data_IF_619144015765
#
_entry.id   IF_619144015765
#
_cell.length_a   1.000
_cell.length_b   1.000
_cell.length_c   1.000
_cell.angle_alpha   90.00
_cell.angle_beta   90.00
_cell.angle_gamma   90.00
#
_symmetry.space_group_name_H-M   'P 1'
#
loop_
_entity.id
_entity.type
_entity.pdbx_description
1 polymer ?
#
# COMPACT_ATOMS: atom_id res chain seq x y z
N UNK A 1 18.68 13.22 -2.74
CA UNK A 1 17.50 13.70 -2.46
C UNK A 1 16.59 12.37 -2.61
N UNK A 2 15.59 11.63 -1.71
CA UNK A 2 14.95 10.56 -1.69
C UNK A 2 13.46 10.90 -2.02
N UNK A 3 13.18 9.87 -2.60
CA UNK A 3 12.16 10.40 -3.64
C UNK A 3 10.66 9.21 -3.34
N UNK A 4 9.12 8.98 -2.99
CA UNK A 4 8.23 8.10 -3.16
C UNK A 4 8.35 7.50 -4.17
N UNK A 5 8.52 5.97 -4.49
CA UNK A 5 8.73 5.17 -4.97
C UNK A 5 7.74 5.02 -6.68
N UNK A 6 6.09 5.14 -6.57
CA UNK A 6 5.47 5.42 -7.27
C UNK A 6 5.56 6.94 -8.22
N UNK A 7 5.06 7.91 -7.32
CA UNK A 7 4.93 9.40 -8.26
C UNK A 7 6.13 10.43 -7.81
N UNK A 8 6.90 9.80 -7.36
CA UNK A 8 8.51 10.47 -7.31
C UNK A 8 8.44 11.88 -6.34
N UNK A 9 7.82 11.87 -4.97
CA UNK A 9 7.36 13.31 -4.27
C UNK A 9 8.68 12.88 -3.51
N UNK A 10 8.68 14.29 -3.06
CA UNK A 10 10.16 14.83 -2.56
C UNK A 10 9.92 14.40 -1.10
N UNK A 11 10.77 13.84 -0.71
CA UNK A 11 10.81 13.55 0.88
C UNK A 11 11.36 14.66 1.55
N UNK A 12 10.94 15.54 2.60
CA UNK A 12 11.96 16.38 4.10
C UNK A 12 12.59 15.85 4.42
N UNK A 13 13.58 16.83 3.97
CA UNK A 13 14.88 16.54 5.09
C UNK A 13 14.80 16.43 6.27
N UNK A 14 15.48 15.91 7.34
CA UNK A 14 15.45 15.96 8.63
C UNK A 14 15.71 17.62 9.09
N UNK A 15 15.05 17.29 9.90
CA UNK A 15 14.96 19.34 10.67
C UNK A 15 14.31 19.74 11.81
N UNK A 16 14.34 20.78 12.59
CA UNK A 16 13.51 21.08 13.74
C UNK A 16 12.43 20.63 13.94
N UNK A 17 12.68 19.81 15.16
CA UNK A 17 11.09 19.21 15.93
C UNK A 17 10.66 18.06 14.91
N UNK A 18 10.84 17.16 13.97
CA UNK A 18 10.80 15.98 13.17
C UNK A 18 9.65 15.95 12.71
N UNK A 19 8.98 17.59 12.28
CA UNK A 19 7.94 17.67 11.58
C UNK A 19 7.74 16.87 10.09
N UNK A 20 9.26 16.40 9.47
CA UNK A 20 9.50 15.57 8.55
C UNK A 20 8.80 13.96 8.56
N UNK A 21 8.85 13.53 9.70
CA UNK A 21 8.51 12.46 9.90
C UNK A 21 7.32 12.29 9.69
N UNK A 22 6.12 13.16 10.18
CA UNK A 22 4.57 12.82 10.10
C UNK A 22 3.95 12.72 8.79
N UNK A 23 4.91 14.35 8.07
CA UNK A 23 4.68 14.81 6.25
C UNK A 23 5.18 13.23 5.88
N UNK A 24 6.46 12.97 5.47
CA UNK A 24 6.73 11.90 4.63
C UNK A 24 6.00 10.48 4.87
N UNK A 25 5.38 10.19 6.11
CA UNK A 25 4.32 9.33 6.17
C UNK A 25 3.35 9.68 5.96
N UNK A 26 2.71 10.75 5.47
CA UNK A 26 1.60 11.42 4.71
C UNK A 26 1.51 11.01 3.01
N UNK A 27 3.19 11.39 2.88
CA UNK A 27 3.51 11.29 0.96
C UNK A 27 3.34 9.80 1.07
N UNK A 28 4.26 9.16 1.62
CA UNK A 28 3.85 7.18 1.26
C UNK A 28 2.75 6.63 1.31
N UNK A 29 1.67 7.62 1.87
CA UNK A 29 0.35 7.34 2.13
C UNK A 29 -0.80 8.01 0.73
N UNK A 30 -0.26 8.87 0.01
CA UNK A 30 -0.29 9.04 -0.77
C UNK A 30 -0.05 8.94 -2.09
N UNK A 31 1.46 8.27 -1.93
CA UNK A 31 1.89 7.41 -3.01
C UNK A 31 1.45 6.29 -3.86
N UNK A 32 1.11 5.72 -2.48
CA UNK A 32 0.07 4.40 -2.99
C UNK A 32 -1.30 4.83 -3.27
N UNK A 33 -1.76 5.53 -2.63
CA UNK A 33 -3.24 5.63 -3.03
C UNK A 33 -3.56 6.77 -3.81
N UNK A 34 -2.71 7.35 -4.34
CA UNK A 34 -3.00 8.04 -5.86
C UNK A 34 -2.60 7.40 -7.03
N UNK A 35 -3.69 6.95 -8.22
CA UNK A 35 -3.66 5.76 -8.95
C UNK A 35 -3.22 4.61 -8.57
N UNK A 36 -3.83 4.34 -7.59
CA UNK A 36 -3.68 3.00 -6.97
C UNK A 36 -3.62 1.99 -8.04
N UNK A 37 -2.47 0.96 -7.79
CA UNK A 37 -2.53 -0.23 -8.72
C UNK A 37 -1.79 -1.05 -7.51
N UNK A 38 -2.47 -2.61 -7.39
CA UNK A 38 -2.18 -3.44 -6.83
C UNK A 38 -1.63 -4.52 -7.42
N UNK A 39 -0.69 -5.30 -7.40
CA UNK A 39 -0.19 -6.61 -8.57
C UNK A 39 -1.38 -7.71 -8.30
N UNK A 40 -2.19 -7.77 -6.88
CA UNK A 40 -2.69 -8.99 -6.74
C UNK A 40 -3.97 -8.65 -5.44
N UNK A 41 -4.80 -9.39 -5.95
CA UNK A 41 -6.05 -9.63 -4.95
C UNK A 41 -6.08 -10.96 -4.02
N UNK A 42 -5.38 -12.14 -4.76
CA UNK A 42 -5.51 -13.53 -4.34
C UNK A 42 -4.28 -14.02 -3.52
N UNK A 43 -2.73 -13.24 -3.58
CA UNK A 43 -1.87 -14.10 -2.80
C UNK A 43 -2.53 -13.79 -1.27
N UNK A 44 -1.80 -14.94 -0.92
CA UNK A 44 -2.60 -15.40 0.50
C UNK A 44 -0.79 -15.40 1.60
N UNK A 45 0.81 -15.82 0.82
CA UNK A 45 1.38 -15.62 1.87
C UNK A 45 2.46 -14.38 1.24
N UNK A 46 2.93 -13.91 1.63
CA UNK A 46 3.50 -12.57 1.70
C UNK A 46 4.89 -13.00 0.94
N UNK A 47 4.93 -12.05 0.07
CA UNK A 47 6.19 -12.15 -0.99
C UNK A 47 7.39 -12.19 0.03
N UNK A 48 7.88 -12.96 -0.11
CA UNK A 48 9.91 -13.41 0.18
C UNK A 48 10.76 -11.97 -0.53
N UNK A 49 10.48 -11.52 -1.17
CA UNK A 49 11.28 -10.26 -1.98
C UNK A 49 10.55 -9.61 -2.67
N UNK A 50 9.99 -8.58 -1.98
CA UNK A 50 9.02 -7.80 -2.78
C UNK A 50 9.62 -6.50 -3.54
N UNK A 51 9.52 -5.69 -4.15
CA UNK A 51 10.23 -4.49 -4.53
C UNK A 51 9.66 -3.41 -3.90
N UNK A 52 9.92 -1.93 -3.83
CA UNK A 52 9.98 -0.71 -3.30
C UNK A 52 8.57 -0.64 -4.90
N UNK A 53 7.34 0.18 -3.65
CA UNK A 53 6.35 0.71 -4.64
C UNK A 53 5.31 -1.07 -4.92
N UNK A 54 6.00 -1.99 -4.69
CA UNK A 54 4.71 -3.28 -4.80
C UNK A 54 3.26 -2.77 -4.01
N UNK A 55 2.09 -3.26 -3.92
CA UNK A 55 0.92 -3.23 -3.16
C UNK A 55 -0.04 -4.46 -3.52
N UNK A 56 -0.64 -5.09 -2.57
CA UNK A 56 -1.39 -6.09 -2.76
C UNK A 56 -2.39 -5.80 -1.95
N UNK A 57 -3.72 -6.10 -2.16
CA UNK A 57 -4.96 -6.49 -1.39
C UNK A 57 -4.95 -8.07 -0.23
N UNK A 58 -5.10 -7.97 0.47
CA UNK A 58 -4.68 -8.95 2.10
C UNK A 58 -6.02 -9.86 1.64
N UNK A 59 -5.87 -10.87 0.91
CA UNK A 59 -6.91 -12.02 1.57
C UNK A 59 -7.20 -12.30 2.95
N UNK A 60 -8.55 -12.95 2.95
CA UNK A 60 -8.78 -13.35 3.98
C UNK A 60 -8.01 -14.68 4.45
N UNK A 61 -7.17 -15.05 5.68
CA UNK A 61 -6.32 -16.10 5.76
C UNK A 61 -4.60 -15.62 5.50
N UNK A 62 -4.80 -14.55 5.02
CA UNK A 62 -3.20 -14.47 4.32
C UNK A 62 -1.93 -14.25 5.59
N UNK A 63 -0.81 -15.02 5.09
CA UNK A 63 0.22 -15.69 6.14
C UNK A 63 1.65 -14.56 5.57
N UNK A 64 2.10 -14.69 6.90
CA UNK A 64 3.74 -13.86 6.24
C UNK A 64 4.10 -13.23 7.84
N UNK A 65 5.08 -12.45 7.83
CA UNK A 65 5.40 -12.28 9.15
C UNK A 65 4.89 -10.77 9.29
N UNK A 66 4.42 -9.96 8.47
CA UNK A 66 4.37 -8.30 8.24
C UNK A 66 2.51 -8.46 8.25
N UNK A 67 2.29 -9.71 7.11
CA UNK A 67 0.41 -9.70 6.46
C UNK A 67 -0.06 -10.68 7.32
N UNK A 68 0.12 -11.36 8.63
CA UNK A 68 -0.51 -11.87 9.44
C UNK A 68 -1.18 -10.61 10.18
N UNK A 69 -0.63 -9.65 10.62
CA UNK A 69 -1.24 -8.68 11.58
C UNK A 69 -2.38 -7.71 10.80
N UNK A 70 -2.53 -7.76 9.41
CA UNK A 70 -2.96 -6.96 8.60
C UNK A 70 -4.92 -7.31 8.43
N UNK A 71 -5.21 -6.41 8.59
CA UNK A 71 -7.07 -7.14 8.31
C UNK A 71 -7.31 -7.18 6.54
N UNK A 72 -7.89 -8.03 6.72
CA UNK A 72 -8.53 -8.90 5.29
C UNK A 72 -9.53 -7.63 4.72
N UNK A 73 -8.85 -7.59 3.42
CA UNK A 73 -9.44 -6.50 2.21
C UNK A 73 -8.34 -5.00 2.61
N UNK A 74 -7.56 -5.18 3.45
CA UNK A 74 -6.57 -3.54 3.54
C UNK A 74 -5.60 -4.04 2.33
N UNK A 75 -5.23 -2.97 1.99
CA UNK A 75 -4.01 -2.69 0.71
C UNK A 75 -2.90 -3.03 1.93
N UNK A 76 -1.58 -3.97 1.59
CA UNK A 76 -0.44 -3.83 1.69
C UNK A 76 0.29 -3.31 0.53
N UNK A 77 1.08 -2.14 1.19
CA UNK A 77 1.89 -1.54 0.42
C UNK A 77 3.69 -1.62 0.78
N UNK A 78 4.09 -2.05 -0.22
CA UNK A 78 6.07 -2.25 0.63
C UNK A 78 6.45 -0.78 0.07
N UNK A 79 6.85 -0.36 0.63
CA UNK A 79 7.58 1.40 0.79
C UNK A 79 8.58 1.56 2.27
N UNK A 80 10.18 2.32 1.82
CA UNK A 80 11.06 2.27 2.80
C UNK A 80 11.32 1.13 3.32
N UNK A 81 11.57 -0.22 2.63
CA UNK A 81 11.97 -1.65 3.31
C UNK A 81 10.84 -1.94 3.86
N UNK A 82 9.57 -1.43 4.52
CA UNK A 82 8.49 -1.76 5.03
C UNK A 82 7.52 -2.09 4.52
N UNK A 83 6.23 -3.16 5.45
CA UNK A 83 4.95 -3.09 4.45
C UNK A 83 4.18 -2.06 5.55
N UNK A 84 3.04 -1.50 4.42
CA UNK A 84 2.48 -0.25 5.28
C UNK A 84 0.53 -0.94 4.92
N UNK A 85 0.42 -1.15 6.18
CA UNK A 85 -1.34 -1.46 6.10
C UNK A 85 -2.12 -0.14 5.48
N UNK A 86 -2.80 -0.16 4.42
CA UNK A 86 -3.80 0.81 4.51
C UNK A 86 -5.25 0.32 4.34
N UNK A 87 -6.01 0.55 5.52
CA UNK A 87 -7.46 0.35 5.32
C UNK A 87 -8.40 0.95 4.81
N UNK A 88 -9.11 0.42 3.56
CA UNK A 88 -9.84 0.84 2.74
C UNK A 88 -11.30 1.68 3.41
N UNK A 89 -11.57 2.46 2.90
CA UNK A 89 -13.12 3.37 2.56
C UNK A 89 -13.97 3.04 1.47
N UNK A 90 -14.73 2.72 1.60
CA UNK A 90 -15.92 2.82 0.73
C UNK A 90 -15.90 3.91 0.22
N UNK A 91 -15.96 3.14 -1.49
CA UNK A 91 -15.99 4.44 -2.50
C UNK A 91 -14.17 4.22 -3.32
N UNK A 92 -13.63 3.45 -2.69
CA UNK A 92 -11.93 3.97 -2.93
C UNK A 92 -11.88 2.86 -4.18
N UNK A 93 -10.74 3.57 -5.13
CA UNK A 93 -10.34 2.75 -6.35
C UNK A 93 -9.62 1.93 -6.80
N UNK A 94 -8.88 1.13 -7.14
CA UNK A 94 -7.74 0.31 -7.43
C UNK A 94 -7.84 -0.34 -8.82
N UNK A 95 -6.45 -0.48 -9.48
CA UNK A 95 -6.51 -1.27 -10.83
C UNK A 95 -5.54 -2.71 -10.11
N UNK A 96 -6.13 -3.94 -10.26
CA UNK A 96 -5.80 -4.96 -10.20
C UNK A 96 -4.86 -5.26 -11.35
N UNK A 97 -3.94 -5.40 -11.34
CA UNK A 97 -3.00 -5.67 -12.53
C UNK A 97 -3.45 -7.20 -13.02
N UNK A 98 -3.09 -8.60 -11.42
CA UNK A 98 -3.35 -9.56 -12.14
C UNK A 98 -4.87 -10.36 -12.92
N UNK A 99 -6.09 -9.05 -12.27
CA UNK A 99 -6.93 -9.55 -12.86
C UNK A 99 -7.62 -8.15 -14.44
N UNK A 100 -6.37 -7.81 -14.54
CA UNK A 100 -6.22 -6.49 -15.70
C UNK A 100 -8.09 -5.93 -15.34
N UNK A 101 -8.01 -5.71 -14.45
CA UNK A 101 -8.78 -5.16 -13.98
C UNK A 101 -9.47 -3.64 -13.03
N UNK A 102 -9.96 -2.78 -13.12
CA UNK A 102 -10.24 -1.79 -11.49
C UNK A 102 -11.47 -2.28 -11.25
N UNK A 103 -11.02 -1.68 -9.86
CA UNK A 103 -12.09 -2.08 -8.63
C UNK A 103 -12.49 -1.43 -7.49
N UNK A 104 -13.70 -1.38 -7.07
CA UNK A 104 -14.12 -0.24 -5.94
C UNK A 104 -14.33 -1.06 -4.77
N UNK A 105 -13.84 -0.38 -3.69
CA UNK A 105 -13.96 -0.96 -2.17
C UNK A 105 -15.69 -0.72 -1.90
N UNK A 106 -16.70 -1.52 -1.54
CA UNK A 106 -17.82 -1.00 -1.32
C UNK A 106 -18.29 -0.94 0.33
N UNK A 107 -17.33 -1.30 0.91
CA UNK A 107 -17.24 -1.36 3.04
C UNK A 107 -17.12 -2.06 3.03
N UNK A 108 -17.21 -3.75 1.85
CA UNK A 108 -16.82 -4.97 3.04
C UNK A 108 -16.22 -5.53 1.97
N UNK A 109 -15.95 -5.29 0.41
CA UNK A 109 -15.56 -5.85 -0.55
C UNK A 109 -14.60 -5.10 -1.38
N UNK A 110 -13.71 -6.10 -2.49
CA UNK A 110 -13.43 -5.37 -3.55
C UNK A 110 -14.42 -5.72 -4.94
N UNK A 111 -15.21 -5.00 -5.31
CA UNK A 111 -15.95 -5.56 -6.40
C UNK A 111 -15.78 -4.99 -8.39
#
# INVERSE_FOLDING_TARGET
>A
MSLTPRLGLSYILPQQAQKHVSANESFRRLDALVQAVVKSAMVTAQPLSPAEGDAYIIPAGASGADWSGMAANSIAAFQDGDWIELAPRTGWRLYVEALAAARVFDGSSWI
#
